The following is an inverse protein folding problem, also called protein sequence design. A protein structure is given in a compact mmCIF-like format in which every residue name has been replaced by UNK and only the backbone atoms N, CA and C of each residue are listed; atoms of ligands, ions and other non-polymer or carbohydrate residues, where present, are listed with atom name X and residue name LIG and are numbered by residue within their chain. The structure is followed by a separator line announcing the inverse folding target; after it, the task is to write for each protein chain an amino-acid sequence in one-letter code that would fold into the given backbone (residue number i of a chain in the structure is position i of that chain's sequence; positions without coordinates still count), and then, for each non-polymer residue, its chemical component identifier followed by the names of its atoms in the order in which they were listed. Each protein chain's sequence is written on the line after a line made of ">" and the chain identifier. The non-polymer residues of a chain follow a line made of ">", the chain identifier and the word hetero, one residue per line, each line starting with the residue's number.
data_IF_037991214263
#
_entry.id   IF_037991214263
#
_cell.length_a   1.000
_cell.length_b   1.000
_cell.length_c   1.000
_cell.angle_alpha   90.00
_cell.angle_beta   90.00
_cell.angle_gamma   90.00
#
_symmetry.space_group_name_H-M   'P 1'
#
loop_
_entity.id
_entity.type
_entity.pdbx_description
1 polymer ?
#
# COMPACT_ATOMS: atom_id res chain seq x y z
N UNK A 1 9.08 -20.41 1.35
CA UNK A 1 7.89 -19.75 2.37
C UNK A 1 8.43 -19.21 4.35
N UNK A 2 7.42 -17.96 4.19
CA UNK A 2 8.37 -17.50 5.67
C UNK A 2 7.32 -18.41 7.04
N UNK A 3 8.15 -18.41 7.95
CA UNK A 3 7.86 -19.59 8.67
C UNK A 3 6.69 -18.76 9.57
N UNK A 4 6.00 -20.09 10.95
CA UNK A 4 4.98 -19.17 11.20
C UNK A 4 5.45 -18.09 12.99
N UNK A 5 6.50 -18.04 13.31
CA UNK A 5 7.58 -17.59 14.31
C UNK A 5 7.79 -15.99 13.42
N UNK A 6 8.22 -16.00 12.17
CA UNK A 6 8.35 -14.45 11.39
C UNK A 6 7.01 -14.10 10.93
N UNK A 7 5.53 -14.66 10.38
CA UNK A 7 4.34 -14.71 10.28
C UNK A 7 3.89 -13.77 11.51
N UNK A 8 3.86 -14.63 12.78
CA UNK A 8 3.31 -14.13 14.26
C UNK A 8 4.06 -12.51 14.23
N UNK A 9 5.70 -12.61 13.82
CA UNK A 9 6.39 -11.34 14.65
C UNK A 9 5.89 -10.23 13.94
N UNK A 10 5.76 -9.99 12.61
CA UNK A 10 4.82 -9.26 11.77
C UNK A 10 4.15 -8.70 11.98
N UNK A 11 2.82 -9.70 12.12
CA UNK A 11 1.59 -9.37 12.94
C UNK A 11 1.87 -8.42 13.88
N UNK A 12 2.27 -8.68 14.74
CA UNK A 12 2.94 -7.46 16.12
C UNK A 12 3.40 -6.35 16.12
N UNK A 13 4.51 -6.50 15.23
CA UNK A 13 5.19 -5.23 14.81
C UNK A 13 4.12 -4.22 13.98
N UNK A 14 2.91 -5.14 12.75
CA UNK A 14 2.16 -3.64 12.73
C UNK A 14 1.02 -3.72 13.52
N UNK A 15 0.72 -4.08 14.65
CA UNK A 15 -0.06 -3.74 15.40
C UNK A 15 0.74 -2.36 16.52
N UNK A 16 1.68 -2.89 16.81
CA UNK A 16 2.73 -2.09 17.64
C UNK A 16 2.97 -0.47 16.61
N UNK A 17 2.88 -0.68 15.68
CA UNK A 17 2.75 0.74 14.08
C UNK A 17 2.08 1.33 14.15
N UNK A 18 0.59 0.13 14.40
CA UNK A 18 -0.96 0.93 13.99
C UNK A 18 -1.39 1.38 15.30
N UNK A 19 -0.37 1.21 16.54
CA UNK A 19 -1.14 2.15 18.43
C UNK A 19 -0.13 3.19 17.96
N UNK A 20 0.95 3.50 17.84
CA UNK A 20 1.90 4.51 17.41
C UNK A 20 1.16 5.16 16.64
N UNK A 21 0.98 5.23 15.49
CA UNK A 21 0.14 6.05 14.63
C UNK A 21 -0.60 6.69 15.05
N UNK A 22 -1.78 6.01 15.47
CA UNK A 22 -3.19 6.46 16.66
C UNK A 22 -3.12 7.67 17.33
N UNK A 23 -2.02 6.97 18.18
CA UNK A 23 -1.64 8.13 19.12
C UNK A 23 -1.10 9.48 18.66
N UNK A 24 -0.23 8.95 17.48
CA UNK A 24 0.42 10.54 17.34
C UNK A 24 0.27 11.06 16.29
N UNK A 25 -1.33 10.42 15.94
CA UNK A 25 -2.37 11.43 14.71
C UNK A 25 -1.67 12.23 14.04
N UNK A 26 -0.36 11.84 13.31
CA UNK A 26 0.43 12.95 12.60
C UNK A 26 0.30 13.63 11.56
N UNK A 27 -0.90 12.92 10.45
CA UNK A 27 -1.55 13.69 9.65
C UNK A 27 -2.77 14.95 10.10
N UNK A 28 -3.33 14.99 11.40
CA UNK A 28 -4.28 16.24 11.91
C UNK A 28 -3.39 16.67 12.51
N UNK A 29 -1.88 17.02 13.00
CA UNK A 29 -1.19 17.71 13.78
C UNK A 29 -0.51 18.56 12.18
N UNK A 30 -0.41 18.06 10.78
CA UNK A 30 0.41 18.32 9.55
C UNK A 30 -0.19 20.08 9.71
N UNK A 31 0.35 20.57 9.17
CA UNK A 31 0.00 22.00 8.61
C UNK A 31 -0.98 21.96 7.61
N UNK A 32 -2.19 22.85 7.58
CA UNK A 32 -3.42 22.78 6.36
C UNK A 32 -3.47 22.38 5.51
N UNK A 33 -2.04 23.35 4.72
CA UNK A 33 -1.59 22.84 3.37
C UNK A 33 -1.46 21.28 3.04
N UNK A 34 -0.08 20.83 3.65
CA UNK A 34 0.19 19.57 3.73
C UNK A 34 -1.06 18.52 3.75
N UNK A 35 -2.09 18.96 4.99
CA UNK A 35 -2.82 17.23 5.08
C UNK A 35 -3.87 17.99 3.84
N UNK A 36 -4.11 19.03 3.56
CA UNK A 36 -5.20 19.20 2.42
C UNK A 36 -4.42 18.22 1.36
N UNK A 37 -3.22 18.41 1.04
CA UNK A 37 -2.56 18.02 0.01
C UNK A 37 -2.42 16.20 -0.14
N UNK A 38 -2.62 15.74 1.08
CA UNK A 38 -2.20 14.09 1.33
C UNK A 38 -3.84 13.84 1.23
N UNK A 39 -4.99 14.98 1.16
CA UNK A 39 -6.01 14.14 2.01
C UNK A 39 -6.87 14.23 -0.28
N UNK A 40 -6.38 15.24 -0.56
CA UNK A 40 -6.83 15.30 -2.16
C UNK A 40 -5.75 14.01 -2.83
N UNK A 41 -4.66 13.77 -2.47
CA UNK A 41 -4.19 12.54 -3.31
C UNK A 41 -4.75 11.12 -3.01
N UNK A 42 -4.87 11.17 -1.78
CA UNK A 42 -6.36 9.98 -0.87
C UNK A 42 -7.35 9.73 -1.46
N UNK A 43 -8.16 11.29 -1.62
CA UNK A 43 -9.74 10.69 -2.45
C UNK A 43 -9.18 9.99 -4.03
N UNK A 44 -8.01 11.14 -4.55
CA UNK A 44 -7.78 10.62 -6.38
C UNK A 44 -7.61 8.88 -6.20
N UNK A 45 -6.72 8.05 -5.73
CA UNK A 45 -6.83 6.90 -5.47
C UNK A 45 -8.08 5.81 -5.15
N UNK A 46 -8.94 6.46 -4.31
CA UNK A 46 -9.82 5.98 -3.79
C UNK A 46 -10.95 5.73 -4.89
N UNK A 47 -11.51 7.24 -5.46
CA UNK A 47 -12.19 7.73 -6.97
C UNK A 47 -11.64 5.89 -7.54
N UNK A 48 -10.02 6.01 -8.04
CA UNK A 48 -10.09 5.43 -9.09
C UNK A 48 -9.98 4.05 -8.78
N UNK A 49 -9.81 3.52 -7.91
CA UNK A 49 -10.66 1.98 -7.33
C UNK A 49 -12.27 1.83 -7.17
N UNK A 50 -12.57 2.98 -7.14
CA UNK A 50 -14.30 2.81 -7.51
C UNK A 50 -14.72 2.72 -8.62
N UNK A 51 -13.86 3.50 -9.56
CA UNK A 51 -14.03 3.31 -10.77
C UNK A 51 -13.77 2.55 -11.97
N UNK A 52 -12.86 1.61 -11.03
CA UNK A 52 -12.50 0.72 -11.96
C UNK A 52 -11.51 0.63 -13.10
N UNK A 53 -10.71 1.99 -12.78
CA UNK A 53 -10.03 2.53 -14.16
C UNK A 53 -8.72 1.33 -14.73
N UNK A 54 -8.62 0.90 -15.49
CA UNK A 54 -7.96 0.22 -16.08
C UNK A 54 -6.82 0.25 -15.82
N UNK A 55 -6.14 1.65 -15.92
CA UNK A 55 -4.02 1.63 -15.99
C UNK A 55 -4.49 3.16 -15.63
N UNK A 56 -3.17 3.76 -14.66
CA UNK A 56 -2.30 2.80 -14.04
C UNK A 56 -2.83 2.40 -12.78
N UNK A 57 -2.61 1.35 -12.82
CA UNK A 57 -3.25 0.42 -11.42
C UNK A 57 -2.32 0.81 -10.12
N UNK A 58 -3.00 0.74 -9.12
CA UNK A 58 -2.61 1.39 -7.74
C UNK A 58 -1.22 -0.09 -7.53
N UNK A 59 -0.65 0.52 -6.69
CA UNK A 59 0.41 -0.60 -6.50
C UNK A 59 -0.30 -1.83 -5.76
N UNK A 60 -1.42 -1.53 -4.73
CA UNK A 60 -2.26 -2.72 -4.17
C UNK A 60 -2.99 -3.60 -4.67
N UNK A 61 -2.99 -3.17 -6.18
CA UNK A 61 -4.11 -3.67 -7.49
C UNK A 61 -2.69 -4.58 -8.06
N UNK A 62 -1.48 -4.19 -8.36
CA UNK A 62 -0.26 -4.63 -8.88
C UNK A 62 -0.11 -5.80 -8.13
N UNK A 63 -0.03 -5.57 -6.18
CA UNK A 63 0.43 -6.68 -5.60
C UNK A 63 -0.63 -7.94 -5.38
N UNK A 64 -1.52 -7.51 -5.75
CA UNK A 64 -2.81 -8.81 -5.27
C UNK A 64 -2.72 -9.62 -6.35
N UNK A 65 -2.25 -9.36 -7.80
CA UNK A 65 -2.50 -9.58 -9.35
C UNK A 65 -1.24 -10.07 -8.97
N UNK A 66 -0.06 -9.64 -8.77
CA UNK A 66 1.14 -10.42 -8.35
C UNK A 66 1.23 -11.73 -7.42
N UNK A 67 0.01 -11.87 -5.99
CA UNK A 67 -0.25 -12.58 -5.47
C UNK A 67 -0.57 -13.79 -5.84
N UNK A 68 -1.51 -13.24 -7.07
CA UNK A 68 -2.46 -14.53 -7.82
C UNK A 68 -1.84 -15.10 -8.86
N UNK A 69 -0.97 -14.35 -9.18
CA UNK A 69 0.37 -15.02 -10.45
C UNK A 69 1.64 -15.78 -9.47
N UNK A 70 1.79 -15.99 -8.25
CA UNK A 70 2.60 -15.94 -7.28
C UNK A 70 3.96 -15.60 -7.39
N UNK A 71 4.01 -14.54 -7.81
CA UNK A 71 5.55 -13.73 -8.33
C UNK A 71 6.56 -13.72 -6.89
N UNK A 72 7.37 -13.65 -7.26
CA UNK A 72 8.45 -14.04 -6.17
C UNK A 72 9.18 -12.61 -5.71
N UNK A 73 8.92 -12.06 -4.46
CA UNK A 73 10.10 -11.04 -4.28
C UNK A 73 8.81 -9.66 -4.00
N UNK A 74 7.64 -10.28 -4.73
CA UNK A 74 6.45 -8.96 -4.80
C UNK A 74 6.65 -7.85 -3.55
N UNK A 75 6.87 -8.64 -2.45
CA UNK A 75 6.66 -8.00 -1.24
C UNK A 75 7.77 -6.93 -1.06
N UNK A 76 8.93 -6.88 -2.06
CA UNK A 76 10.16 -6.01 -1.78
C UNK A 76 9.78 -5.05 -3.06
N UNK A 77 9.08 -5.44 -3.86
CA UNK A 77 8.79 -4.47 -5.19
C UNK A 77 7.86 -3.32 -5.15
N UNK A 78 8.40 -2.30 -5.57
CA UNK A 78 7.70 -0.91 -5.66
C UNK A 78 7.14 -1.08 -6.85
N UNK A 79 5.79 0.00 -6.76
CA UNK A 79 4.49 0.28 -8.08
C UNK A 79 5.45 -0.07 -9.39
N UNK A 80 6.06 0.73 -9.94
CA UNK A 80 6.84 0.75 -11.11
C UNK A 80 7.29 -0.88 -11.56
N UNK A 81 8.23 -1.16 -10.03
CA UNK A 81 8.53 -3.10 -10.19
C UNK A 81 7.74 -3.88 -10.28
N UNK A 82 6.65 -3.94 -9.56
CA UNK A 82 5.12 -4.84 -10.03
C UNK A 82 4.50 -4.73 -10.91
N UNK A 83 4.45 -2.84 -11.69
CA UNK A 83 4.37 -3.02 -12.98
C UNK A 83 4.99 -3.51 -13.91
N UNK A 84 6.07 -3.16 -14.09
CA UNK A 84 7.38 -3.93 -15.28
C UNK A 84 7.01 -5.78 -14.82
N UNK A 85 7.05 -6.19 -13.43
CA UNK A 85 6.89 -7.76 -13.64
C UNK A 85 5.55 -8.49 -13.86
N UNK A 86 5.18 -7.54 -13.94
CA UNK A 86 3.18 -7.73 -14.39
C UNK A 86 3.27 -7.79 -16.09
N UNK A 87 4.01 -7.01 -16.45
CA UNK A 87 3.41 -6.55 -17.94
C UNK A 87 2.72 -5.44 -18.52
N UNK A 88 2.24 -4.62 -17.23
CA UNK A 88 1.50 -3.08 -16.98
C UNK A 88 2.98 -2.45 -18.00
N UNK A 89 2.21 -1.25 -19.05
CA UNK A 89 3.03 -0.62 -19.33
C UNK A 89 2.64 1.02 -18.89
#
# INVERSE_FOLDING_TARGET
>A
MATQKQRATARKNVKSAIKAATAKKSISNMPKKTRTALGKQGAAVAQRKRTGADEPKTRQELYREAQRRDLKGRSKMGRDELAKALGHR
#
